data_IF_318284515913
#
_entry.id   IF_318284515913
#
_cell.length_a   1.000
_cell.length_b   1.000
_cell.length_c   1.000
_cell.angle_alpha   90.00
_cell.angle_beta   90.00
_cell.angle_gamma   90.00
#
_symmetry.space_group_name_H-M   'P 1'
#
loop_
_entity.id
_entity.type
_entity.pdbx_description
1 polymer ?
#
# COMPACT_ATOMS: atom_id res chain seq x y z
N UNK A 1 -2.19 3.70 -0.68
CA UNK A 1 -1.15 3.19 -0.22
C UNK A 1 -0.49 1.85 -1.09
N UNK A 2 -0.05 2.48 -1.83
CA UNK A 2 0.89 0.72 -3.22
C UNK A 2 1.61 -0.44 -2.23
N UNK A 3 1.27 -1.06 -1.75
CA UNK A 3 2.19 -2.39 -1.06
C UNK A 3 3.03 -3.05 -1.21
N UNK A 4 4.29 -2.33 -2.47
CA UNK A 4 4.81 -3.05 -3.05
C UNK A 4 6.38 -3.41 -2.89
N UNK A 5 6.81 -4.19 -2.04
CA UNK A 5 8.21 -4.63 -2.06
C UNK A 5 9.17 -4.69 -2.97
N UNK A 6 10.67 -4.07 -2.73
CA UNK A 6 11.37 -4.10 -3.71
C UNK A 6 11.61 -5.37 -4.71
N UNK A 7 11.89 -5.65 -5.86
CA UNK A 7 13.19 -6.80 -6.26
C UNK A 7 14.00 -6.92 -5.74
N UNK A 8 14.30 -8.52 -6.09
CA UNK A 8 15.50 -9.24 -5.57
C UNK A 8 16.50 -8.04 -6.22
N UNK A 9 17.73 -7.34 -5.20
CA UNK A 9 18.71 -6.83 -5.68
C UNK A 9 18.30 -5.37 -5.90
N UNK A 10 17.28 -4.87 -6.11
CA UNK A 10 16.80 -3.53 -5.70
C UNK A 10 16.64 -2.74 -4.77
N UNK A 11 16.93 -1.39 -4.02
CA UNK A 11 17.31 -0.76 -3.39
C UNK A 11 16.46 0.67 -3.71
N UNK A 12 15.10 0.82 -3.14
CA UNK A 12 14.27 1.88 -3.01
C UNK A 12 14.92 3.18 -2.09
N UNK A 13 15.96 3.40 -1.33
CA UNK A 13 16.30 4.83 -0.71
C UNK A 13 17.25 4.20 -0.56
N UNK A 14 17.48 3.42 0.46
CA UNK A 14 18.94 3.30 1.12
C UNK A 14 19.59 2.06 0.08
N UNK A 15 21.19 2.66 -0.08
CA UNK A 15 21.79 1.76 -1.13
C UNK A 15 22.73 0.53 0.14
N UNK A 16 22.68 -0.77 -0.62
CA UNK A 16 23.27 -1.52 -0.28
C UNK A 16 22.25 -2.08 1.79
N UNK A 17 21.27 -2.71 1.30
CA UNK A 17 20.66 -3.34 2.61
C UNK A 17 21.71 -4.07 3.41
N UNK A 18 21.67 -4.74 4.54
CA UNK A 18 22.63 -5.84 5.11
C UNK A 18 21.34 -7.04 5.02
N UNK A 19 22.87 -7.99 4.47
CA UNK A 19 22.33 -8.99 3.81
C UNK A 19 21.66 -10.13 4.48
N UNK A 20 21.63 -9.77 5.62
CA UNK A 20 20.45 -10.94 7.08
C UNK A 20 19.01 -9.81 6.75
N UNK A 21 18.76 -8.95 6.27
CA UNK A 21 17.25 -7.96 6.41
C UNK A 21 16.99 -8.67 5.09
N UNK A 22 15.63 -9.37 5.61
CA UNK A 22 14.46 -9.97 4.64
C UNK A 22 13.60 -8.95 4.31
N UNK A 23 13.67 -9.12 3.17
CA UNK A 23 12.14 -7.98 2.12
C UNK A 23 11.30 -8.90 2.25
N UNK A 24 9.92 -8.43 2.93
CA UNK A 24 8.76 -8.83 3.49
C UNK A 24 8.12 -8.80 1.50
N UNK A 25 7.65 -10.39 1.43
CA UNK A 25 6.50 -10.85 0.64
C UNK A 25 5.44 -10.27 0.63
N UNK A 26 4.79 -9.64 -0.64
CA UNK A 26 3.37 -8.87 -0.55
C UNK A 26 2.44 -8.71 0.38
N UNK A 27 2.00 -10.24 0.53
CA UNK A 27 1.14 -10.44 1.90
C UNK A 27 1.53 -9.91 2.75
N UNK A 28 3.33 -10.02 3.29
CA UNK A 28 3.19 -9.80 4.83
C UNK A 28 3.72 -8.36 4.79
N UNK A 29 3.63 -7.54 3.69
CA UNK A 29 3.91 -6.13 3.62
C UNK A 29 2.43 -5.52 3.69
N UNK A 30 1.51 -6.13 3.38
CA UNK A 30 0.01 -5.98 3.06
C UNK A 30 -0.12 -5.98 5.09
N UNK A 31 -0.03 -7.00 5.59
CA UNK A 31 -0.95 -7.14 6.43
C UNK A 31 0.14 -6.46 7.75
N UNK A 32 1.29 -5.98 7.24
CA UNK A 32 2.25 -4.42 7.84
C UNK A 32 1.16 -3.68 7.84
N UNK A 33 0.90 -3.16 6.78
CA UNK A 33 -0.10 -2.07 6.57
C UNK A 33 -1.29 -1.77 7.32
N UNK A 34 -2.27 -3.36 7.24
CA UNK A 34 -3.11 -3.22 7.85
C UNK A 34 -3.28 -3.48 9.79
N UNK A 35 -1.90 -3.84 9.95
CA UNK A 35 -1.67 -3.73 11.36
C UNK A 35 -1.70 -2.07 12.36
N UNK A 36 -1.16 -1.54 11.06
CA UNK A 36 -0.64 -0.21 10.93
C UNK A 36 -2.19 0.97 10.94
N UNK A 37 -2.84 0.13 10.02
CA UNK A 37 -4.20 1.08 9.79
C UNK A 37 -5.26 0.73 11.20
N UNK A 38 -5.22 -0.59 11.19
CA UNK A 38 -6.17 -0.47 12.14
C UNK A 38 -5.67 -0.08 13.75
N UNK A 39 -4.72 -0.09 14.42
CA UNK A 39 -4.22 0.88 15.49
C UNK A 39 -4.48 1.87 14.99
N UNK A 40 -4.97 2.82 13.98
CA UNK A 40 -5.10 4.29 13.22
C UNK A 40 -6.83 3.80 13.15
N UNK A 41 -7.19 2.99 13.45
CA UNK A 41 -8.80 3.13 13.28
C UNK A 41 -9.34 3.13 14.63
N UNK A 42 -8.79 2.28 16.15
CA UNK A 42 -8.82 2.31 17.63
C UNK A 42 -8.36 3.69 18.17
N UNK A 43 -7.27 4.13 17.56
CA UNK A 43 -6.85 5.48 18.00
C UNK A 43 -7.93 6.64 17.62
N UNK A 44 -8.76 6.27 16.73
CA UNK A 44 -9.96 7.55 16.22
C UNK A 44 -8.92 8.43 15.25
N UNK A 45 -7.84 7.74 14.54
CA UNK A 45 -6.88 8.77 13.57
C UNK A 45 -7.64 7.79 12.24
N UNK A 46 -8.44 7.14 12.10
CA UNK A 46 -8.51 6.31 10.13
C UNK A 46 -9.90 6.35 10.90
N UNK A 47 -10.62 6.66 9.86
CA UNK A 47 -12.68 6.40 10.07
C UNK A 47 -12.48 4.77 9.45
N UNK A 48 -11.97 4.49 8.39
CA UNK A 48 -11.97 3.15 7.64
C UNK A 48 -10.66 3.11 6.68
N UNK A 49 -10.73 1.80 5.67
CA UNK A 49 -9.94 1.92 4.73
C UNK A 49 -10.35 0.59 3.90
N UNK A 50 -10.39 0.50 2.74
CA UNK A 50 -10.27 -0.36 1.68
C UNK A 50 -9.26 -0.68 0.72
N UNK A 51 -9.63 -1.55 0.34
CA UNK A 51 -8.52 -1.82 -1.68
C UNK A 51 -9.28 -0.90 -2.58
N UNK A 52 -8.70 -0.83 -3.45
CA UNK A 52 -9.11 -0.17 -4.52
C UNK A 52 -10.14 -0.23 -5.22
N UNK A 53 -10.41 -1.92 -5.11
CA UNK A 53 -11.48 -2.46 -6.51
C UNK A 53 -12.77 -2.25 -5.43
N UNK A 54 -12.56 -2.55 -4.00
CA UNK A 54 -13.84 -2.43 -3.04
C UNK A 54 -14.43 -1.36 -3.36
N UNK A 55 -13.09 0.24 -3.01
CA UNK A 55 -13.91 1.77 -3.09
C UNK A 55 -14.35 2.31 -4.07
N UNK A 56 -13.71 2.00 -5.52
CA UNK A 56 -13.95 1.71 -7.06
C UNK A 56 -15.90 1.62 -6.96
N UNK A 57 -15.71 0.60 -6.74
CA UNK A 57 -17.50 0.01 -6.73
C UNK A 57 -18.24 0.10 -5.82
N UNK A 58 -17.74 0.71 -4.35
CA UNK A 58 -19.24 1.59 -3.68
C UNK A 58 -18.94 3.06 -4.11
N UNK A 59 -17.96 3.99 -4.62
CA UNK A 59 -18.20 5.13 -5.00
C UNK A 59 -18.86 4.75 -6.26
N UNK A 60 -19.18 3.79 -7.10
CA UNK A 60 -20.04 3.75 -8.46
C UNK A 60 -19.10 4.12 -9.28
N UNK A 61 -17.87 4.51 -9.53
CA UNK A 61 -16.90 4.71 -10.51
C UNK A 61 -17.11 4.35 -11.61
N UNK A 62 -17.39 5.11 -13.07
CA UNK A 62 -17.97 4.86 -14.26
C UNK A 62 -16.71 5.17 -15.56
N UNK A 63 -15.90 6.03 -14.69
CA UNK A 63 -14.56 6.62 -15.50
C UNK A 63 -13.45 6.26 -15.31
N UNK A 64 -12.34 6.36 -15.81
CA UNK A 64 -10.81 5.79 -15.19
C UNK A 64 -10.36 7.35 -15.07
N UNK A 65 -11.27 8.23 -15.73
CA UNK A 65 -11.04 9.64 -15.22
C UNK A 65 -11.07 10.32 -13.57
N UNK A 66 -12.19 9.39 -13.52
CA UNK A 66 -12.49 9.50 -12.27
C UNK A 66 -11.25 8.75 -10.69
N UNK A 67 -10.45 8.16 -11.39
CA UNK A 67 -9.29 7.49 -10.26
C UNK A 67 -8.32 8.42 -10.08
N UNK A 68 -7.94 8.93 -8.80
CA UNK A 68 -6.64 9.54 -8.43
C UNK A 68 -5.36 9.42 -9.37
N UNK A 69 -5.03 10.30 -9.58
CA UNK A 69 -3.77 10.22 -11.17
C UNK A 69 -2.26 10.84 -10.13
N UNK A 70 -1.31 9.78 -9.86
CA UNK A 70 -0.32 10.52 -9.09
C UNK A 70 0.75 9.61 -10.30
N UNK A 71 1.92 10.80 -9.87
CA UNK A 71 2.86 10.55 -10.37
C UNK A 71 3.89 9.22 -9.88
N UNK A 72 4.10 7.95 -10.63
CA UNK A 72 4.80 6.88 -10.53
C UNK A 72 3.61 6.19 -9.80
N UNK A 73 2.43 6.24 -9.72
CA UNK A 73 1.62 5.05 -9.34
C UNK A 73 1.39 3.60 -9.98
N UNK A 74 0.95 2.85 -9.68
CA UNK A 74 0.56 1.42 -10.91
C UNK A 74 -0.72 1.92 -11.48
N UNK A 75 -1.45 2.86 -11.35
CA UNK A 75 -2.77 2.92 -11.79
C UNK A 75 -2.80 3.28 -13.31
#
# INVERSE_FOLDING_TARGET
IWACPPSEGDDYIFHCHPPEQKIPKPKRLQEWYKKMLDKGIIERIILDYKDILKQAMEDNISSAAELPYFEGDFW
#
